data_IF_201952535933
#
_entry.id   IF_201952535933
#
_cell.length_a   1.000
_cell.length_b   1.000
_cell.length_c   1.000
_cell.angle_alpha   90.00
_cell.angle_beta   90.00
_cell.angle_gamma   90.00
#
_symmetry.space_group_name_H-M   'P 1'
#
loop_
_entity.id
_entity.type
_entity.pdbx_description
1 polymer ?
#
# COMPACT_ATOMS: atom_id res chain seq x y z
N UNK A 1 -10.34 -0.28 -10.30
CA UNK A 1 -10.74 -0.55 -9.55
C UNK A 1 -9.93 -1.37 -8.65
N UNK A 2 -9.55 -0.85 -7.39
CA UNK A 2 -8.61 -2.18 -6.40
C UNK A 2 -9.32 -2.89 -5.34
N UNK A 3 -10.09 -3.84 -5.99
CA UNK A 3 -10.92 -4.59 -5.80
C UNK A 3 -9.93 -5.39 -5.07
N UNK A 4 -9.33 -5.68 -3.79
CA UNK A 4 -8.75 -6.50 -2.88
C UNK A 4 -9.50 -7.89 -2.72
N UNK A 5 -10.68 -8.11 -3.74
CA UNK A 5 -11.60 -9.01 -3.47
C UNK A 5 -11.68 -10.31 -2.72
N UNK A 6 -10.34 -10.86 -2.22
CA UNK A 6 -10.21 -12.10 -1.41
C UNK A 6 -8.91 -12.10 -0.83
N UNK A 7 -8.43 -11.05 -0.03
CA UNK A 7 -7.37 -11.57 0.81
C UNK A 7 -6.61 -9.87 1.47
N UNK A 8 -7.36 -10.37 2.68
CA UNK A 8 -7.33 -9.28 3.43
C UNK A 8 -7.80 -7.97 3.68
N UNK A 9 -9.68 -8.03 3.76
CA UNK A 9 -10.16 -6.64 3.43
C UNK A 9 -10.18 -5.05 4.58
N UNK A 10 -10.53 -4.50 3.91
CA UNK A 10 -11.04 -3.03 4.81
C UNK A 10 -11.57 -3.02 5.90
N UNK A 11 -12.10 -4.43 6.38
CA UNK A 11 -13.27 -4.83 7.18
C UNK A 11 -12.37 -5.46 8.30
N UNK A 12 -11.28 -6.58 7.53
CA UNK A 12 -10.34 -6.80 9.06
C UNK A 12 -9.27 -6.07 9.30
N UNK A 13 -9.56 -4.44 9.03
CA UNK A 13 -8.26 -3.76 9.56
C UNK A 13 -9.11 -2.95 10.62
N UNK A 14 -10.06 -2.26 10.10
CA UNK A 14 -11.55 -2.03 10.94
C UNK A 14 -11.66 -2.63 12.33
N UNK A 15 -11.48 -4.03 11.87
CA UNK A 15 -12.09 -5.01 13.10
C UNK A 15 -10.45 -5.00 14.18
N UNK A 16 -9.66 -5.45 13.57
CA UNK A 16 -8.24 -5.26 14.67
C UNK A 16 -8.26 -4.21 15.35
N UNK A 17 -8.46 -2.65 14.64
CA UNK A 17 -8.83 -1.47 14.84
C UNK A 17 -9.63 -1.27 16.14
N UNK A 18 -10.77 -1.59 15.87
CA UNK A 18 -11.59 -1.84 17.06
C UNK A 18 -11.17 -2.86 17.94
N UNK A 19 -10.64 -3.71 18.03
CA UNK A 19 -10.01 -4.78 18.50
C UNK A 19 -9.03 -4.33 19.77
N UNK A 20 -8.06 -3.52 18.77
CA UNK A 20 -6.85 -2.63 19.65
C UNK A 20 -7.72 -1.79 20.65
N UNK A 21 -8.24 -0.95 20.77
CA UNK A 21 -8.95 -0.13 21.16
C UNK A 21 -9.48 -0.72 22.51
N UNK A 22 -10.29 -2.07 22.15
CA UNK A 22 -10.99 -2.38 22.86
C UNK A 22 -9.91 -3.27 24.02
N UNK A 23 -8.75 -3.43 23.82
CA UNK A 23 -7.56 -4.36 24.60
C UNK A 23 -8.17 -4.52 26.07
N UNK A 24 -7.99 -3.33 26.64
CA UNK A 24 -8.17 -2.95 28.28
C UNK A 24 -9.51 -3.54 28.58
N UNK A 25 -10.46 -3.69 27.78
CA UNK A 25 -12.18 -4.05 28.52
C UNK A 25 -11.44 -5.76 28.36
N UNK A 26 -11.31 -6.05 27.16
CA UNK A 26 -11.15 -8.26 27.37
C UNK A 26 -9.95 -7.62 29.03
N UNK A 27 -9.51 -7.20 29.28
CA UNK A 27 -8.75 -7.35 30.17
C UNK A 27 -9.52 -7.83 31.48
N UNK A 28 -10.24 -6.30 31.64
CA UNK A 28 -10.82 -6.99 32.49
C UNK A 28 -12.03 -7.59 32.80
N UNK A 29 -12.83 -7.96 31.63
CA UNK A 29 -13.64 -9.11 31.44
C UNK A 29 -13.10 -10.22 31.84
N UNK A 30 -12.38 -10.80 31.60
CA UNK A 30 -11.51 -12.32 32.28
C UNK A 30 -11.38 -12.30 33.93
N UNK A 31 -10.96 -10.85 34.32
CA UNK A 31 -10.76 -10.49 35.54
C UNK A 31 -12.34 -10.57 36.52
N UNK A 32 -13.34 -10.01 35.54
CA UNK A 32 -14.57 -9.82 36.13
C UNK A 32 -15.60 -11.33 36.04
N UNK A 33 -15.18 -11.59 35.11
CA UNK A 33 -16.15 -13.36 34.63
C UNK A 33 -14.93 -14.43 34.41
N UNK A 34 -15.04 -14.70 35.42
CA UNK A 34 -14.94 -16.52 35.92
C UNK A 34 -14.50 -17.49 34.41
N UNK A 35 -15.82 -17.15 33.91
CA UNK A 35 -16.20 -18.43 32.80
C UNK A 35 -15.75 -17.80 31.67
N UNK A 36 -14.83 -16.23 31.33
CA UNK A 36 -14.45 -15.73 30.04
C UNK A 36 -12.98 -16.45 29.77
N UNK A 37 -12.43 -17.00 29.16
CA UNK A 37 -11.37 -17.59 29.02
C UNK A 37 -10.84 -17.25 27.55
N UNK A 38 -11.58 -16.42 26.96
CA UNK A 38 -10.97 -16.03 25.12
C UNK A 38 -10.39 -14.76 25.37
N UNK A 39 -9.65 -14.27 26.19
CA UNK A 39 -8.88 -13.27 26.38
C UNK A 39 -7.25 -13.68 25.52
N UNK A 40 -7.24 -12.79 24.79
CA UNK A 40 -5.86 -12.64 24.24
C UNK A 40 -4.60 -12.94 25.28
N UNK A 41 -3.41 -13.68 24.88
CA UNK A 41 -1.89 -13.60 25.70
C UNK A 41 -1.75 -12.69 24.85
N UNK A 42 -0.45 -12.34 26.00
CA UNK A 42 0.16 -11.32 25.76
C UNK A 42 0.86 -10.95 24.51
N UNK A 43 1.30 -12.50 23.67
CA UNK A 43 1.96 -12.91 22.92
C UNK A 43 1.00 -12.75 21.40
N UNK A 44 -0.29 -12.97 21.88
CA UNK A 44 -1.19 -12.45 20.96
C UNK A 44 -1.67 -11.26 20.66
N UNK A 45 -1.70 -10.82 21.64
CA UNK A 45 -1.85 -9.28 21.40
C UNK A 45 -0.98 -8.00 20.37
N UNK A 46 0.51 -8.99 20.33
CA UNK A 46 1.97 -8.40 19.83
C UNK A 46 1.68 -8.63 18.38
N UNK A 47 1.11 -10.01 18.14
CA UNK A 47 1.24 -10.66 16.93
C UNK A 47 -0.12 -9.22 16.34
N UNK A 48 -1.28 -9.16 16.85
CA UNK A 48 -2.80 -8.48 16.96
C UNK A 48 -2.01 -7.03 16.00
N UNK A 49 -1.26 -6.51 17.22
CA UNK A 49 -0.65 -4.79 16.66
C UNK A 49 -0.04 -5.25 15.33
N UNK A 50 0.85 -6.40 16.07
CA UNK A 50 2.05 -6.02 14.42
C UNK A 50 1.02 -6.16 13.39
N UNK A 51 0.27 -7.16 12.56
CA UNK A 51 -0.83 -7.42 11.80
C UNK A 51 -1.56 -6.25 11.71
N UNK A 52 -1.99 -5.41 12.40
CA UNK A 52 -2.77 -4.13 12.01
C UNK A 52 -1.74 -3.11 11.70
N UNK A 53 -0.63 -2.30 12.26
CA UNK A 53 0.20 -1.73 11.82
C UNK A 53 0.52 -2.26 10.18
N UNK A 54 0.90 -3.28 10.26
CA UNK A 54 1.26 -3.63 8.57
C UNK A 54 0.02 -3.26 7.32
N UNK A 55 -1.24 -3.76 8.21
CA UNK A 55 -2.77 -3.26 7.67
C UNK A 55 -2.87 -2.18 7.09
N UNK A 56 -2.12 -0.93 8.35
CA UNK A 56 -2.64 0.45 8.42
C UNK A 56 -2.34 1.18 7.14
N UNK A 57 -1.03 0.70 6.64
CA UNK A 57 -0.73 1.16 5.18
C UNK A 57 -0.72 1.31 4.01
N UNK A 58 -1.96 -0.37 3.56
CA UNK A 58 -3.43 -0.60 2.86
C UNK A 58 -4.69 0.16 3.35
N UNK A 59 -5.03 0.52 4.12
CA UNK A 59 -6.09 0.87 4.78
C UNK A 59 -5.83 2.80 4.23
N UNK A 60 -4.37 3.24 4.66
CA UNK A 60 -4.16 4.53 4.41
C UNK A 60 -4.76 5.08 2.45
N UNK A 61 -3.88 4.33 1.58
CA UNK A 61 -4.28 4.14 0.48
C UNK A 61 -5.85 4.16 0.06
N UNK A 62 -6.11 3.00 0.56
CA UNK A 62 -7.79 3.08 0.33
C UNK A 62 -8.39 4.18 0.47
N UNK A 63 -8.03 5.04 1.78
CA UNK A 63 -8.84 6.30 2.08
C UNK A 63 -8.32 7.13 0.86
N UNK A 64 -7.41 7.40 0.90
CA UNK A 64 -7.03 8.38 -0.35
C UNK A 64 -7.83 8.47 -1.66
N UNK A 65 -7.80 6.80 -1.94
CA UNK A 65 -8.51 6.27 -3.11
C UNK A 65 -10.29 6.76 -3.01
N UNK A 66 -10.92 6.06 -1.86
CA UNK A 66 -11.94 6.57 -1.92
C UNK A 66 -13.05 7.42 -1.04
N UNK A 67 -11.77 8.59 -0.06
CA UNK A 67 -12.15 9.98 0.83
C UNK A 67 -12.31 10.99 -0.28
N UNK A 68 -11.10 10.68 -1.49
CA UNK A 68 -11.04 11.63 -2.05
C UNK A 68 -12.22 11.85 -3.56
N UNK A 69 -13.63 12.85 -3.32
CA UNK A 69 -14.39 12.85 -4.34
C UNK A 69 -14.09 13.42 -6.16
N UNK A 70 -12.49 13.43 -6.13
CA UNK A 70 -12.05 13.46 -6.90
C UNK A 70 -10.21 13.60 -6.98
N UNK A 71 -9.96 12.40 -6.76
CA UNK A 71 -8.40 11.69 -6.37
C UNK A 71 -7.76 12.81 -7.85
N UNK A 72 -6.96 13.69 -7.44
CA UNK A 72 -5.66 14.26 -8.23
C UNK A 72 -4.97 12.77 -8.58
N UNK A 73 -5.28 12.44 -9.93
CA UNK A 73 -3.83 11.50 -10.28
C UNK A 73 -2.40 11.37 -9.79
N UNK A 74 -1.93 12.35 -9.80
CA UNK A 74 -0.53 12.33 -8.91
C UNK A 74 -0.79 12.35 -7.88
N UNK A 75 -1.38 12.30 -6.98
CA UNK A 75 -1.93 11.31 -5.61
C UNK A 75 -1.59 10.51 -5.41
N UNK A 76 -1.37 9.56 -6.21
CA UNK A 76 -1.71 8.13 -6.33
C UNK A 76 -0.35 6.94 -6.44
N UNK A 77 0.42 8.02 -6.96
CA UNK A 77 1.73 7.21 -7.65
C UNK A 77 2.82 7.43 -6.26
N UNK A 78 2.73 8.55 -5.48
CA UNK A 78 3.64 8.31 -4.74
C UNK A 78 2.87 7.31 -3.38
N UNK A 79 1.65 7.13 -2.71
CA UNK A 79 1.24 6.43 -1.93
C UNK A 79 1.03 4.92 -2.53
N UNK A 80 1.19 4.31 -3.77
CA UNK A 80 1.18 3.36 -4.37
C UNK A 80 2.90 2.57 -4.62
N UNK A 81 3.84 4.07 -4.51
CA UNK A 81 5.06 3.25 -4.93
C UNK A 81 5.59 3.10 -3.37
N UNK A 82 5.31 3.97 -2.20
CA UNK A 82 5.50 3.90 -0.58
C UNK A 82 5.34 2.02 -0.31
N UNK A 83 3.76 2.00 -0.65
CA UNK A 83 3.55 0.72 0.01
C UNK A 83 3.72 -0.53 -1.14
N UNK A 84 4.27 -0.08 -2.14
CA UNK A 84 5.16 -1.62 -2.94
C UNK A 84 6.02 -1.54 -1.98
N UNK A 85 6.91 -0.74 -1.83
CA UNK A 85 8.38 -0.80 -0.81
C UNK A 85 8.10 -1.33 0.37
N UNK A 86 6.81 -0.59 0.88
CA UNK A 86 6.73 -1.84 2.42
C UNK A 86 6.63 -2.92 2.11
N UNK A 87 5.62 -3.08 0.94
CA UNK A 87 5.74 -5.02 0.70
C UNK A 87 6.92 -5.68 0.43
N UNK A 88 7.89 -4.67 0.10
CA UNK A 88 9.25 -5.55 -0.41
C UNK A 88 10.09 -5.65 0.60
N UNK A 89 9.69 -4.83 1.28
CA UNK A 89 10.78 -4.99 2.73
C UNK A 89 10.14 -5.93 3.60
N UNK A 90 8.73 -5.94 3.92
CA UNK A 90 8.39 -6.85 5.18
C UNK A 90 8.79 -8.23 3.96
N UNK A 91 8.35 -8.56 2.44
CA UNK A 91 8.82 -9.74 2.12
C UNK A 91 10.16 -10.02 2.65
N UNK A 92 11.22 -9.40 2.95
CA UNK A 92 12.72 -9.61 3.19
C UNK A 92 12.77 -9.78 4.60
N UNK A 93 12.46 -8.95 5.27
CA UNK A 93 12.29 -8.82 7.01
C UNK A 93 11.41 -8.99 7.75
N UNK A 94 10.13 -9.40 7.43
CA UNK A 94 9.07 -9.74 8.16
C UNK A 94 8.90 -10.99 9.08
N UNK A 95 8.04 -11.03 9.79
CA UNK A 95 8.06 -12.24 10.51
C UNK A 95 7.38 -12.94 9.72
N UNK A 96 7.44 -14.45 10.04
CA UNK A 96 7.05 -15.34 8.74
C UNK A 96 5.76 -15.94 8.36
N UNK A 97 4.69 -15.40 9.33
CA UNK A 97 3.26 -15.20 8.99
C UNK A 97 2.84 -13.15 8.62
N UNK A 98 3.68 -12.41 8.94
CA UNK A 98 3.60 -11.21 7.95
C UNK A 98 3.59 -11.71 6.25
N UNK A 99 5.10 -11.94 6.41
CA UNK A 99 5.36 -12.46 4.95
C UNK A 99 4.82 -13.94 3.89
N UNK A 100 4.12 -14.38 4.76
CA UNK A 100 3.00 -15.04 4.03
C UNK A 100 1.97 -14.09 4.01
N UNK A 101 1.13 -13.22 4.49
CA UNK A 101 0.42 -12.36 4.23
C UNK A 101 0.71 -11.36 2.72
N UNK A 102 1.74 -10.95 2.73
CA UNK A 102 3.08 -9.85 2.02
C UNK A 102 2.86 -10.93 0.43
N UNK A 103 3.21 -12.19 0.67
CA UNK A 103 3.19 -12.92 -0.60
C UNK A 103 1.95 -12.96 -1.46
N UNK A 104 0.98 -13.33 -0.90
CA UNK A 104 -0.21 -13.03 -1.64
C UNK A 104 -1.01 -11.99 -1.63
N UNK A 105 -0.38 -10.69 -1.30
CA UNK A 105 -1.17 -9.32 -1.71
C UNK A 105 -0.30 -8.54 -2.42
N UNK A 106 1.14 -9.22 -2.63
CA UNK A 106 2.28 -8.63 -3.61
C UNK A 106 1.44 -8.87 -5.32
N UNK A 107 1.55 -10.06 -5.26
CA UNK A 107 0.65 -10.67 -6.46
C UNK A 107 -0.35 -10.50 -7.09
N UNK A 108 -1.44 -9.42 -5.81
CA UNK A 108 -2.60 -8.84 -6.35
C UNK A 108 -1.46 -7.43 -7.17
N UNK A 109 -0.97 -6.87 -6.12
CA UNK A 109 -0.29 -5.29 -6.42
C UNK A 109 0.25 -5.27 -7.28
N UNK A 110 1.45 -6.22 -7.80
CA UNK A 110 2.09 -6.07 -8.68
C UNK A 110 1.49 -6.76 -10.10
N UNK A 111 0.28 -7.04 -10.18
CA UNK A 111 -0.76 -7.09 -11.49
C UNK A 111 -0.94 -5.42 -11.74
N UNK A 112 -1.84 -4.89 -10.67
CA UNK A 112 -1.70 -3.43 -11.08
C UNK A 112 -1.06 -2.68 -11.18
N UNK A 113 0.08 -3.11 -10.37
CA UNK A 113 1.22 -1.82 -10.98
C UNK A 113 1.86 -2.39 -11.77
N UNK A 114 1.89 -3.18 -12.78
CA UNK A 114 2.62 -3.32 -14.41
C UNK A 114 1.57 -2.59 -15.25
N UNK A 115 0.26 -1.93 -15.11
CA UNK A 115 -0.37 -1.78 -15.75
C UNK A 115 -0.93 -0.56 -15.56
N UNK A 116 -0.33 0.19 -14.60
CA UNK A 116 -0.71 1.55 -14.29
C UNK A 116 0.43 2.71 -13.85
N UNK A 117 1.48 1.78 -13.85
CA UNK A 117 2.88 2.15 -13.17
C UNK A 117 3.13 3.74 -13.97
N UNK A 118 3.07 3.42 -15.17
CA UNK A 118 3.99 4.69 -16.39
C UNK A 118 2.97 5.65 -16.27
N UNK A 119 1.66 5.45 -16.97
CA UNK A 119 0.57 6.69 -16.42
C UNK A 119 0.48 7.26 -15.10
N UNK A 120 0.83 6.95 -14.05
CA UNK A 120 0.67 7.32 -12.63
C UNK A 120 2.04 8.18 -12.40
N UNK A 121 3.22 7.48 -12.91
CA UNK A 121 4.46 8.42 -13.02
C UNK A 121 4.50 9.93 -14.20
N UNK A 122 3.88 9.75 -14.79
CA UNK A 122 3.25 10.78 -15.91
C UNK A 122 2.76 11.96 -15.13
N UNK A 123 1.83 11.07 -14.47
CA UNK A 123 0.52 12.47 -13.73
C UNK A 123 1.59 13.01 -12.55
N UNK A 124 2.12 12.15 -11.96
CA UNK A 124 3.16 13.18 -11.19
C UNK A 124 4.02 13.84 -11.70
N UNK A 125 5.02 13.82 -12.71
CA UNK A 125 5.93 14.55 -13.36
C UNK A 125 4.96 15.66 -13.44
N UNK A 126 3.82 15.81 -14.05
CA UNK A 126 3.02 17.07 -14.56
C UNK A 126 2.74 17.47 -13.16
N UNK A 127 2.83 17.09 -12.09
CA UNK A 127 2.16 17.84 -10.82
C UNK A 127 3.68 19.04 -10.51
N UNK A 128 3.16 19.90 -10.48
CA UNK A 128 4.44 21.21 -10.12
C UNK A 128 4.98 20.84 -8.65
N UNK A 129 4.36 19.78 -7.84
CA UNK A 129 5.05 19.90 -6.79
C UNK A 129 6.03 18.70 -6.62
N UNK A 130 6.29 18.04 -7.96
CA UNK A 130 7.33 17.02 -8.38
C UNK A 130 7.87 17.02 -9.28
N UNK A 131 9.19 16.10 -9.57
CA UNK A 131 9.98 16.23 -10.53
C UNK A 131 10.14 14.57 -10.97
N UNK A 132 11.21 14.68 -11.99
CA UNK A 132 11.32 13.48 -12.86
C UNK A 132 12.50 12.61 -12.35
N UNK A 133 13.19 13.64 -10.92
CA UNK A 133 14.20 13.02 -10.42
C UNK A 133 13.38 12.04 -9.07
N UNK A 134 11.86 12.63 -8.31
CA UNK A 134 11.33 12.03 -7.71
C UNK A 134 10.84 10.67 -8.11
N UNK A 135 10.36 10.70 -9.38
CA UNK A 135 10.00 9.26 -9.96
C UNK A 135 11.36 8.44 -9.86
N UNK A 136 12.59 8.70 -10.41
CA UNK A 136 13.64 8.39 -10.49
C UNK A 136 13.97 7.84 -8.80
N UNK A 137 13.92 8.25 -7.63
CA UNK A 137 14.19 8.10 -6.69
C UNK A 137 12.98 7.11 -6.29
N UNK A 138 11.60 6.64 -6.82
CA UNK A 138 11.03 5.86 -6.41
C UNK A 138 11.34 4.62 -7.11
N UNK A 139 11.72 4.24 -8.29
CA UNK A 139 11.85 3.06 -8.90
C UNK A 139 13.01 2.95 -8.45
N UNK A 140 13.81 3.32 -8.02
CA UNK A 140 15.18 2.69 -7.86
C UNK A 140 14.94 1.92 -6.33
N UNK A 141 14.44 2.46 -5.23
CA UNK A 141 13.53 2.12 -4.50
C UNK A 141 12.93 0.25 -4.49
N UNK A 142 12.51 0.27 -5.42
CA UNK A 142 11.32 -0.82 -6.77
C UNK A 142 11.88 -1.79 -7.01
N UNK A 143 13.26 -1.41 -7.94
CA UNK A 143 13.31 -2.17 -8.98
C UNK A 143 15.07 -2.84 -8.80
N UNK A 144 15.94 -2.86 -7.92
CA UNK A 144 17.01 -2.86 -7.45
C UNK A 144 18.27 -3.43 -8.68
N UNK A 145 17.72 -2.67 -9.65
CA UNK A 145 18.61 -3.02 -10.47
C UNK A 145 17.86 -2.73 -12.12
N UNK A 146 16.92 -3.05 -12.22
CA UNK A 146 16.21 -2.75 -13.35
C UNK A 146 15.28 -1.12 -13.68
N UNK A 147 15.55 -0.32 -13.02
CA UNK A 147 14.60 0.86 -12.67
C UNK A 147 14.95 1.82 -13.89
N UNK A 148 16.17 1.58 -14.53
CA UNK A 148 16.56 2.35 -15.79
C UNK A 148 15.53 1.56 -17.14
N UNK A 149 15.54 0.94 -16.93
CA UNK A 149 13.93 0.06 -17.84
C UNK A 149 13.07 0.68 -17.80
N UNK A 150 12.42 0.93 -16.66
CA UNK A 150 11.46 1.72 -16.46
C UNK A 150 11.27 2.95 -16.30
N UNK A 151 12.49 3.66 -16.06
CA UNK A 151 12.67 5.16 -15.96
C UNK A 151 12.30 5.43 -17.94
N UNK A 152 13.16 4.54 -19.00
CA UNK A 152 12.81 5.00 -20.50
C UNK A 152 11.63 4.88 -20.92
N UNK A 153 11.10 3.44 -19.97
CA UNK A 153 9.63 3.42 -20.29
C UNK A 153 8.38 4.80 -20.07
N UNK A 154 8.50 5.54 -18.98
CA UNK A 154 8.05 6.93 -18.47
C UNK A 154 8.22 7.98 -19.53
N UNK A 155 10.11 7.90 -19.95
CA UNK A 155 10.61 8.89 -20.82
C UNK A 155 10.27 8.84 -21.89
N UNK A 156 9.94 7.80 -22.81
CA UNK A 156 9.50 7.79 -23.95
C UNK A 156 8.08 7.70 -23.91
N UNK A 157 7.19 7.47 -23.25
CA UNK A 157 5.59 7.78 -22.82
C UNK A 157 5.41 9.03 -22.54
N UNK A 158 5.89 9.59 -22.07
CA UNK A 158 5.96 11.11 -22.00
C UNK A 158 6.33 11.64 -22.91
N UNK A 159 7.33 12.05 -23.58
CA UNK A 159 7.71 12.51 -24.79
C UNK A 159 6.39 12.59 -25.88
N UNK A 160 6.46 11.13 -26.31
CA UNK A 160 5.14 10.64 -26.94
C UNK A 160 3.77 11.13 -27.00
N UNK A 161 3.29 11.62 -25.50
CA UNK A 161 1.92 12.02 -25.47
C UNK A 161 2.31 13.58 -25.44
N UNK A 162 3.70 14.52 -24.99
CA UNK A 162 3.61 15.75 -25.61
C UNK A 162 3.49 16.40 -27.10
N UNK A 163 4.50 15.05 -28.00
CA UNK A 163 4.46 15.54 -29.75
C UNK A 163 2.98 15.11 -30.08
N UNK A 164 2.14 13.98 -29.80
CA UNK A 164 0.87 13.81 -30.01
C UNK A 164 0.35 15.28 -29.82
N UNK A 165 0.21 15.82 -28.21
CA UNK A 165 -0.59 17.21 -28.19
C UNK A 165 -0.23 18.14 -28.57
N UNK A 166 1.01 18.46 -29.32
CA UNK A 166 2.19 19.49 -30.05
C UNK A 166 1.61 19.36 -31.89
N UNK A 167 1.19 18.07 -32.01
CA UNK A 167 0.64 18.31 -33.54
C UNK A 167 -0.52 18.18 -33.91
N UNK A 168 -1.53 18.08 -32.55
CA UNK A 168 -3.04 18.25 -32.74
C UNK A 168 -3.38 19.40 -32.75
N UNK A 169 -2.25 20.65 -32.88
CA UNK A 169 -2.76 22.22 -33.58
C UNK A 169 -2.87 22.89 -34.94
#
# INVERSE_FOLDING_TARGET
MISFENGIDISTFIMLDGVIYCRRAFQHLELSDSNYRNCPSSVEWEKVETIWQFLTHFYEITCVIYESKYPTTNLYFPCISTTYASLKHELLSGHEYIKRMTTRMIVKFEKYWSGFSVILAIAVILDQRYKFAFVEWCYRNLYEGDYQHELIKVRENFFSLFENYSSTK
#
